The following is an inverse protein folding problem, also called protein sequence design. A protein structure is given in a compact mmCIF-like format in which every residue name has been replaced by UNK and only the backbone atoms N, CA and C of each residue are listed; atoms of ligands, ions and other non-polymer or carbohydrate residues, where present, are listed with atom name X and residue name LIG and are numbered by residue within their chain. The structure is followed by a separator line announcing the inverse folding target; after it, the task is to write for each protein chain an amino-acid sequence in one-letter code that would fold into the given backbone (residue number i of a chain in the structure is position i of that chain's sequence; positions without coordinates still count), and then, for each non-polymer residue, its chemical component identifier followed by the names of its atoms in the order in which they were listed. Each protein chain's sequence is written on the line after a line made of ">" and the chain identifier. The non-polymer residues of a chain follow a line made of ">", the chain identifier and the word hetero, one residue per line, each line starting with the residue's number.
data_IF_418146333084
#
_entry.id   IF_418146333084
#
_cell.length_a   1.000
_cell.length_b   1.000
_cell.length_c   1.000
_cell.angle_alpha   90.00
_cell.angle_beta   90.00
_cell.angle_gamma   90.00
#
_symmetry.space_group_name_H-M   'P 1'
#
loop_
_entity.id
_entity.type
_entity.pdbx_description
1 polymer ?
#
# COMPACT_ATOMS: atom_id res chain seq x y z
N UNK A 1 -38.65 -44.01 28.93
CA UNK A 1 -39.45 -42.64 28.39
C UNK A 1 -38.74 -41.50 29.14
N UNK A 2 -38.18 -40.54 28.77
CA UNK A 2 -37.41 -40.10 27.25
C UNK A 2 -36.31 -39.25 27.68
N UNK A 3 -35.55 -39.96 27.33
CA UNK A 3 -33.91 -39.18 27.53
C UNK A 3 -33.97 -38.62 26.02
N UNK A 4 -34.45 -39.07 25.54
CA UNK A 4 -33.97 -38.53 23.44
C UNK A 4 -33.89 -37.26 23.35
N UNK A 5 -35.07 -36.41 23.94
CA UNK A 5 -35.77 -35.45 23.59
C UNK A 5 -34.66 -34.26 24.03
N UNK A 6 -33.87 -33.67 24.93
CA UNK A 6 -32.83 -33.00 25.11
C UNK A 6 -31.93 -32.82 24.62
N UNK A 7 -31.22 -33.95 23.53
CA UNK A 7 -29.77 -33.85 22.92
C UNK A 7 -30.50 -33.72 21.29
N UNK A 8 -31.91 -33.66 21.07
CA UNK A 8 -32.24 -33.00 19.94
C UNK A 8 -32.27 -31.39 20.08
N UNK A 9 -32.36 -30.37 20.93
CA UNK A 9 -32.64 -29.17 21.16
C UNK A 9 -31.63 -28.41 21.14
N UNK A 10 -30.46 -29.17 22.03
CA UNK A 10 -29.02 -28.97 21.98
C UNK A 10 -28.34 -28.81 20.57
N UNK A 11 -28.51 -29.62 19.68
CA UNK A 11 -28.22 -30.05 18.54
C UNK A 11 -28.27 -28.85 17.21
N UNK A 12 -30.40 -28.44 17.65
CA UNK A 12 -30.90 -27.47 17.27
C UNK A 12 -29.96 -25.67 17.27
N UNK A 13 -29.87 -26.16 18.68
CA UNK A 13 -29.50 -24.57 18.96
C UNK A 13 -27.96 -24.31 18.78
N UNK A 14 -27.45 -25.29 18.24
CA UNK A 14 -25.97 -25.24 17.53
C UNK A 14 -26.02 -24.81 16.12
N UNK A 15 -26.76 -25.34 15.49
CA UNK A 15 -27.26 -25.07 14.19
C UNK A 15 -28.07 -23.97 13.61
N UNK A 16 -28.36 -23.32 14.92
CA UNK A 16 -29.27 -21.98 14.65
C UNK A 16 -27.95 -20.75 15.28
N UNK A 17 -26.85 -21.35 16.19
CA UNK A 17 -26.14 -20.08 16.50
C UNK A 17 -24.63 -20.30 15.11
N UNK A 18 -24.74 -21.32 14.29
CA UNK A 18 -24.22 -21.21 13.14
C UNK A 18 -24.90 -20.79 11.86
N UNK A 19 -25.49 -20.06 11.78
CA UNK A 19 -26.40 -19.11 11.16
C UNK A 19 -25.26 -17.72 11.08
N UNK A 20 -24.18 -17.98 10.55
CA UNK A 20 -22.77 -17.03 10.60
C UNK A 20 -24.04 -16.10 9.70
N UNK A 21 -24.71 -14.48 10.07
CA UNK A 21 -24.58 -13.76 9.43
C UNK A 21 -24.25 -13.28 8.96
N UNK A 22 -23.84 -13.90 7.58
CA UNK A 22 -22.99 -13.78 6.39
C UNK A 22 -23.68 -12.60 6.05
N UNK A 23 -23.22 -11.18 6.04
CA UNK A 23 -23.84 -9.97 5.86
C UNK A 23 -23.71 -10.17 4.23
N UNK A 24 -24.79 -10.19 3.73
CA UNK A 24 -24.47 -10.73 2.39
C UNK A 24 -24.25 -9.88 1.36
N UNK A 25 -22.93 -9.13 1.45
CA UNK A 25 -21.99 -8.62 0.76
C UNK A 25 -22.34 -8.94 -0.79
N UNK A 26 -23.26 -7.95 -1.53
CA UNK A 26 -22.90 -7.92 -3.46
C UNK A 26 -21.25 -8.21 -3.92
N UNK A 27 -20.24 -8.09 -2.94
CA UNK A 27 -18.64 -8.27 -3.63
C UNK A 27 -18.67 -9.52 -3.28
N UNK A 28 -18.33 -10.18 -4.17
CA UNK A 28 -17.81 -11.43 -4.79
C UNK A 28 -16.28 -11.74 -4.61
N UNK A 29 -15.62 -10.87 -5.68
CA UNK A 29 -14.12 -10.97 -5.62
C UNK A 29 -13.65 -9.21 -4.97
N UNK A 30 -12.56 -9.41 -4.48
CA UNK A 30 -11.64 -8.09 -3.65
C UNK A 30 -10.41 -8.33 -4.58
N UNK A 31 -10.15 -7.08 -5.06
CA UNK A 31 -8.82 -6.88 -5.93
C UNK A 31 -7.92 -6.06 -5.47
N UNK A 32 -6.91 -6.71 -5.03
CA UNK A 32 -5.71 -5.99 -3.96
C UNK A 32 -4.44 -5.53 -4.62
N UNK A 33 -4.06 -4.26 -5.09
CA UNK A 33 -3.05 -3.75 -5.98
C UNK A 33 -1.93 -2.88 -4.97
N UNK A 34 -1.01 -3.29 -4.21
CA UNK A 34 -0.45 -2.00 -3.86
C UNK A 34 0.45 -1.25 -3.81
N UNK A 35 0.82 -0.12 -4.52
CA UNK A 35 1.83 0.67 -5.11
C UNK A 35 3.03 1.01 -4.28
N UNK A 36 3.81 1.13 -4.41
CA UNK A 36 5.32 1.55 -3.47
C UNK A 36 5.53 3.30 -3.00
N UNK A 37 5.89 4.00 -2.12
CA UNK A 37 6.86 4.88 -1.94
C UNK A 37 6.53 5.93 -2.14
N UNK A 38 5.39 6.18 -2.51
CA UNK A 38 4.52 7.40 -2.74
C UNK A 38 3.70 8.12 -1.14
N UNK A 39 3.79 9.21 -1.44
CA UNK A 39 2.63 9.64 0.08
C UNK A 39 1.42 10.56 -0.51
N UNK A 40 0.48 10.12 0.17
CA UNK A 40 -0.75 11.36 -0.31
C UNK A 40 -0.94 12.81 -1.00
N UNK A 41 -0.33 13.27 -0.32
CA UNK A 41 0.24 14.80 -0.95
C UNK A 41 0.83 14.83 -2.45
N UNK A 42 1.82 13.44 -2.60
CA UNK A 42 2.77 13.61 -3.96
C UNK A 42 1.90 13.24 -4.72
N UNK A 43 0.98 12.13 -4.45
CA UNK A 43 -0.07 11.70 -5.59
C UNK A 43 -1.26 11.78 -6.08
N UNK A 44 -1.66 12.91 -4.53
CA UNK A 44 -3.38 13.07 -5.05
C UNK A 44 -3.58 14.25 -4.33
N UNK A 45 -3.01 14.54 -3.59
CA UNK A 45 -2.85 16.26 -3.11
C UNK A 45 -3.48 17.28 -3.57
N UNK A 46 -3.18 17.26 -4.88
CA UNK A 46 -3.46 18.27 -5.92
C UNK A 46 -4.83 18.55 -6.64
N UNK A 47 -5.50 16.26 -6.47
CA UNK A 47 -6.97 16.16 -6.91
C UNK A 47 -8.03 16.45 -5.95
N UNK A 48 -7.47 17.77 -4.77
CA UNK A 48 -8.26 18.55 -4.02
C UNK A 48 -9.26 19.40 -5.09
N UNK A 49 -8.25 19.71 -6.23
CA UNK A 49 -8.77 20.53 -7.50
C UNK A 49 -9.90 20.33 -8.10
N UNK A 50 -9.85 19.29 -7.94
CA UNK A 50 -11.30 18.21 -8.78
C UNK A 50 -12.35 18.07 -7.46
N UNK A 51 -12.28 17.46 -6.56
CA UNK A 51 -13.25 16.94 -5.95
C UNK A 51 -12.63 17.76 -4.07
N UNK A 52 -13.14 18.88 -4.02
CA UNK A 52 -12.89 19.78 -2.90
C UNK A 52 -12.98 19.09 -1.82
N UNK A 53 -13.95 17.88 -1.09
CA UNK A 53 -13.62 17.04 -0.21
C UNK A 53 -12.50 16.08 0.21
N UNK A 54 -11.86 16.25 -0.65
CA UNK A 54 -10.13 15.57 -0.57
C UNK A 54 -9.52 16.18 0.72
N UNK A 55 -9.13 16.27 1.45
CA UNK A 55 -8.09 16.62 2.71
C UNK A 55 -6.76 16.54 1.23
N UNK A 56 -6.79 16.97 0.70
CA UNK A 56 -5.36 17.77 0.19
C UNK A 56 -4.62 18.71 0.15
N UNK A 57 -4.18 19.06 -0.56
CA UNK A 57 -2.94 20.71 -0.51
C UNK A 57 -3.89 21.51 -1.05
N UNK A 58 -3.51 22.75 -0.85
CA UNK A 58 -3.84 23.95 -1.49
C UNK A 58 -3.22 24.98 -1.92
N UNK A 59 -1.66 24.29 -1.58
CA UNK A 59 0.04 25.44 -1.57
C UNK A 59 0.04 26.08 -0.53
N UNK A 60 -0.37 26.32 0.00
CA UNK A 60 -0.13 27.10 1.81
C UNK A 60 0.87 26.30 2.33
N UNK A 61 0.71 24.93 2.10
CA UNK A 61 1.84 24.15 2.58
C UNK A 61 3.23 24.22 2.53
N UNK A 62 4.21 24.21 3.54
CA UNK A 62 5.48 24.90 3.49
C UNK A 62 6.06 23.64 4.99
N UNK A 63 7.80 23.39 3.95
CA UNK A 63 8.49 23.36 5.06
C UNK A 63 10.01 23.73 5.50
N UNK A 64 10.66 24.56 6.73
CA UNK A 64 11.71 24.73 7.19
C UNK A 64 12.72 23.81 6.67
N UNK A 65 13.78 24.76 6.54
CA UNK A 65 15.22 24.21 5.60
C UNK A 65 15.51 23.39 7.00
N UNK A 66 15.67 23.84 8.40
CA UNK A 66 16.23 23.63 9.49
C UNK A 66 14.89 23.71 10.92
N UNK A 67 14.19 22.59 11.21
CA UNK A 67 12.76 22.36 11.95
C UNK A 67 13.75 22.77 13.51
N UNK A 68 14.85 23.61 13.48
CA UNK A 68 15.16 23.89 15.18
C UNK A 68 15.48 25.37 14.75
N UNK A 69 15.38 25.59 13.46
CA UNK A 69 15.98 27.43 13.46
C UNK A 69 14.35 28.19 12.75
N UNK A 70 13.95 29.12 13.99
CA UNK A 70 12.46 29.77 13.57
C UNK A 70 12.42 30.86 12.36
N UNK A 71 14.04 30.94 11.84
CA UNK A 71 13.92 31.60 10.90
C UNK A 71 14.50 31.36 9.62
N UNK A 72 14.17 30.08 9.95
CA UNK A 72 14.95 29.07 8.65
C UNK A 72 14.31 29.25 7.53
N UNK A 73 14.97 29.65 6.40
CA UNK A 73 14.00 29.32 4.93
C UNK A 73 13.54 28.25 4.79
N UNK A 74 11.37 28.68 4.09
CA UNK A 74 10.66 27.79 4.28
C UNK A 74 10.75 27.32 2.82
N UNK A 75 10.26 25.67 2.10
CA UNK A 75 10.02 25.95 0.95
C UNK A 75 8.97 25.06 0.51
N UNK A 76 7.89 25.98 0.02
CA UNK A 76 6.78 25.84 -0.30
C UNK A 76 6.24 24.34 -1.20
N UNK A 77 5.15 23.88 -0.21
CA UNK A 77 4.68 22.89 -1.28
C UNK A 77 4.24 23.28 -3.08
N UNK A 78 4.59 22.50 -4.08
CA UNK A 78 4.43 22.80 -5.19
C UNK A 78 3.90 21.70 -5.80
N UNK A 79 3.57 22.06 -7.21
CA UNK A 79 2.65 20.78 -8.40
C UNK A 79 3.88 20.40 -9.37
N UNK A 80 4.91 20.82 -9.44
CA UNK A 80 5.84 20.28 -9.79
C UNK A 80 6.58 19.25 -9.93
N UNK A 81 5.88 18.24 -9.98
CA UNK A 81 6.48 16.57 -9.39
C UNK A 81 6.62 16.00 -10.75
N UNK A 82 7.71 15.28 -10.85
CA UNK A 82 8.00 14.54 -11.91
C UNK A 82 8.87 13.62 -11.82
N UNK A 83 9.58 12.71 -12.45
CA UNK A 83 10.32 11.52 -12.04
C UNK A 83 11.42 12.02 -10.86
N UNK A 84 11.60 11.12 -9.77
CA UNK A 84 12.16 11.68 -8.49
C UNK A 84 13.33 10.84 -8.46
N UNK A 85 14.41 11.38 -8.42
CA UNK A 85 15.59 10.20 -8.25
C UNK A 85 16.85 11.56 -7.66
N UNK A 86 17.63 10.45 -6.51
CA UNK A 86 17.43 9.44 -5.99
C UNK A 86 16.23 9.43 -5.35
N UNK A 87 16.02 7.98 -4.74
CA UNK A 87 14.59 7.37 -3.97
C UNK A 87 15.01 8.59 -2.31
N UNK A 88 13.85 9.26 -1.80
CA UNK A 88 13.79 9.67 -0.86
C UNK A 88 14.10 8.59 0.33
N UNK A 89 14.55 9.27 1.27
CA UNK A 89 15.04 8.47 2.80
C UNK A 89 13.05 7.94 3.62
N UNK A 90 13.20 6.75 3.16
CA UNK A 90 12.06 5.94 3.94
C UNK A 90 12.57 5.08 5.02
N UNK A 91 13.23 5.03 5.76
CA UNK A 91 13.82 4.49 6.92
C UNK A 91 12.99 4.85 8.37
N UNK A 92 13.03 4.26 8.95
CA UNK A 92 12.33 4.28 10.26
C UNK A 92 12.65 6.10 10.83
N UNK A 93 14.47 6.28 10.95
CA UNK A 93 14.90 6.87 11.17
C UNK A 93 14.37 8.18 10.87
N UNK A 94 14.33 8.30 9.54
CA UNK A 94 14.22 9.24 8.23
C UNK A 94 12.87 9.81 8.60
N UNK A 95 12.06 8.66 8.38
CA UNK A 95 10.05 8.94 8.55
C UNK A 95 10.15 9.87 10.31
N UNK A 96 10.59 9.59 11.10
CA UNK A 96 10.78 9.70 12.44
C UNK A 96 11.46 11.54 12.52
N UNK A 97 12.49 11.23 11.43
CA UNK A 97 12.81 13.45 11.70
C UNK A 97 12.25 13.92 10.49
N UNK A 98 11.18 13.41 9.66
CA UNK A 98 10.18 14.17 8.54
C UNK A 98 8.95 14.58 9.66
N UNK A 99 8.50 13.47 10.19
CA UNK A 99 7.44 13.88 11.25
C UNK A 99 7.40 14.76 12.37
N UNK A 100 8.92 14.68 12.96
CA UNK A 100 9.24 15.29 14.25
C UNK A 100 10.29 16.36 13.87
N UNK A 101 10.67 16.66 13.20
CA UNK A 101 12.04 17.68 12.94
C UNK A 101 13.12 17.39 13.98
N UNK A 102 13.48 16.03 14.55
CA UNK A 102 13.97 16.20 15.77
C UNK A 102 14.06 14.73 16.24
N UNK A 103 15.38 14.41 17.10
CA UNK A 103 14.99 13.34 17.93
C UNK A 103 14.11 13.39 19.22
N UNK A 104 13.29 14.18 19.64
CA UNK A 104 12.30 14.55 20.66
C UNK A 104 10.67 13.97 19.71
N UNK A 105 10.29 13.17 20.07
CA UNK A 105 9.12 12.62 20.02
C UNK A 105 8.11 12.62 20.99
N UNK A 106 8.40 13.80 21.45
CA UNK A 106 6.79 13.71 22.38
C UNK A 106 5.68 14.82 22.43
N UNK A 107 5.74 15.50 21.28
CA UNK A 107 4.68 16.41 20.67
C UNK A 107 3.97 16.05 20.08
N UNK A 108 2.56 16.37 20.90
CA UNK A 108 1.33 15.93 20.44
C UNK A 108 0.76 16.94 20.10
N UNK A 109 0.20 17.52 18.22
CA UNK A 109 0.43 16.83 17.65
C UNK A 109 1.84 16.82 16.98
N UNK A 110 2.44 15.84 16.15
CA UNK A 110 3.71 16.10 15.52
C UNK A 110 3.72 17.13 14.46
N UNK A 111 5.19 18.05 15.09
CA UNK A 111 5.06 19.12 13.74
C UNK A 111 4.74 19.01 12.73
N UNK A 112 4.90 18.07 12.04
CA UNK A 112 5.80 17.82 10.10
C UNK A 112 6.35 18.38 9.57
N UNK A 113 7.37 19.08 10.20
CA UNK A 113 8.02 20.18 9.96
C UNK A 113 9.96 19.53 9.29
N UNK A 114 10.28 18.21 9.21
CA UNK A 114 10.93 17.65 8.84
C UNK A 114 11.61 16.92 7.68
N UNK A 115 10.58 17.25 6.50
CA UNK A 115 10.42 16.74 5.66
C UNK A 115 12.06 17.05 4.73
N UNK A 116 11.86 18.44 4.40
CA UNK A 116 12.89 19.31 3.71
C UNK A 116 14.64 19.12 4.00
N UNK A 117 14.54 19.32 5.96
CA UNK A 117 15.94 19.21 6.33
C UNK A 117 16.13 17.50 6.23
N UNK A 118 15.59 16.35 6.56
CA UNK A 118 15.71 15.62 6.56
C UNK A 118 16.40 14.73 4.59
N UNK A 119 15.31 15.35 3.87
CA UNK A 119 16.40 15.52 2.22
C UNK A 119 17.06 16.39 2.54
N UNK A 120 17.46 17.40 2.28
CA UNK A 120 19.13 18.14 2.54
C UNK A 120 20.04 17.28 3.20
N UNK A 121 19.77 16.60 4.17
CA UNK A 121 20.60 15.71 4.81
C UNK A 121 21.30 14.85 4.09
N UNK A 122 20.38 14.27 2.81
CA UNK A 122 20.65 13.38 1.61
C UNK A 122 21.34 13.57 1.08
N UNK A 123 21.00 15.33 0.08
CA UNK A 123 21.24 15.83 -0.61
C UNK A 123 21.64 17.41 -0.30
N UNK A 124 23.10 17.68 -0.26
CA UNK A 124 22.53 18.92 0.10
C UNK A 124 22.55 19.85 -0.70
N UNK A 125 22.96 19.73 -2.65
CA UNK A 125 22.49 20.46 -3.32
C UNK A 125 20.93 20.86 -3.23
N UNK A 126 20.07 20.32 -2.27
CA UNK A 126 18.35 21.02 -2.17
C UNK A 126 17.78 20.41 -3.54
N UNK A 127 18.27 19.74 -4.26
CA UNK A 127 17.37 18.73 -5.52
C UNK A 127 16.09 18.16 -5.20
N UNK A 128 17.03 17.51 -4.26
CA UNK A 128 15.92 16.18 -2.99
C UNK A 128 14.99 16.99 -2.66
N UNK A 129 14.92 18.10 -1.64
CA UNK A 129 14.51 19.14 -0.84
C UNK A 129 13.30 19.84 -1.64
N UNK A 130 13.79 19.66 -3.17
CA UNK A 130 12.75 20.51 -4.07
C UNK A 130 11.56 19.15 -4.16
N UNK A 131 12.46 18.18 -4.86
CA UNK A 131 11.69 16.88 -5.60
C UNK A 131 10.67 16.76 -3.97
N UNK A 132 10.87 16.11 -3.06
CA UNK A 132 10.03 16.09 -1.58
C UNK A 132 8.89 17.05 -1.36
N UNK A 133 9.18 18.43 -1.86
CA UNK A 133 7.90 19.37 -1.34
C UNK A 133 7.44 19.71 -2.82
N UNK A 134 7.16 18.99 -4.26
CA UNK A 134 6.14 19.26 -4.85
C UNK A 134 5.40 17.76 -5.33
N UNK A 135 4.48 17.92 -5.23
CA UNK A 135 3.13 16.53 -5.63
C UNK A 135 2.80 16.57 -7.09
N UNK A 136 2.05 15.89 -7.55
CA UNK A 136 1.74 16.06 -9.28
C UNK A 136 0.30 16.49 -9.54
N UNK A 137 0.12 17.49 -10.36
CA UNK A 137 -0.94 17.72 -10.81
C UNK A 137 -1.88 16.76 -11.41
N UNK A 138 -2.82 16.95 -11.05
CA UNK A 138 -4.13 15.18 -11.75
C UNK A 138 -3.63 15.48 -13.18
N UNK A 139 -3.45 16.16 -14.62
CA UNK A 139 -3.21 16.02 -15.52
C UNK A 139 -1.97 14.90 -15.83
N UNK A 140 -1.20 15.40 -15.28
CA UNK A 140 0.50 14.12 -15.31
C UNK A 140 0.05 12.98 -14.92
N UNK A 141 -1.69 12.20 -13.75
CA UNK A 141 -1.26 10.84 -13.46
C UNK A 141 -2.74 10.43 -13.61
N UNK A 142 -2.81 10.58 -14.96
CA UNK A 142 -4.06 10.75 -15.46
C UNK A 142 -5.46 9.69 -15.19
N UNK A 143 -4.37 8.37 -14.99
CA UNK A 143 -5.54 7.01 -14.18
C UNK A 143 -5.80 7.32 -12.94
N UNK A 144 -4.85 7.99 -12.01
CA UNK A 144 -5.45 8.61 -10.40
C UNK A 144 -6.15 9.47 -10.77
N UNK A 145 -6.45 10.50 -11.60
CA UNK A 145 -7.46 11.62 -12.04
C UNK A 145 -8.38 10.93 -12.16
N UNK A 146 -8.67 9.58 -12.89
CA UNK A 146 -9.88 9.30 -13.55
C UNK A 146 -10.57 8.51 -11.81
N UNK A 147 -10.00 7.70 -11.61
CA UNK A 147 -10.62 6.63 -10.39
C UNK A 147 -10.62 8.02 -9.36
N UNK A 148 -9.99 8.92 -8.84
CA UNK A 148 -10.10 9.50 -7.78
C UNK A 148 -12.03 10.20 -8.34
N UNK A 149 -11.90 10.89 -9.55
CA UNK A 149 -13.16 10.96 -10.21
C UNK A 149 -14.31 10.26 -9.91
N UNK A 150 -14.09 8.81 -10.40
CA UNK A 150 -15.42 7.86 -10.89
C UNK A 150 -15.19 7.03 -9.99
N UNK A 151 -13.91 7.38 -7.96
CA UNK A 151 -14.62 6.32 -7.17
C UNK A 151 -14.13 7.04 -5.86
N UNK A 152 -14.47 6.17 -4.46
CA UNK A 152 -14.39 6.41 -3.58
C UNK A 152 -12.68 6.69 -3.08
N UNK A 153 -12.45 7.63 -2.08
CA UNK A 153 -10.97 8.09 -2.20
C UNK A 153 -11.02 7.99 -0.53
N UNK A 154 -10.27 6.84 0.41
CA UNK A 154 -9.92 7.02 1.86
C UNK A 154 -8.64 8.18 1.84
N UNK A 155 -8.77 9.40 2.33
CA UNK A 155 -7.65 10.54 2.58
C UNK A 155 -7.23 10.63 4.01
N UNK A 156 -7.56 9.84 4.82
CA UNK A 156 -6.99 9.41 5.86
C UNK A 156 -6.94 8.13 6.27
N UNK A 157 -5.81 7.76 5.20
CA UNK A 157 -5.52 6.28 5.06
C UNK A 157 -3.92 6.32 5.18
N UNK A 158 -3.70 5.67 6.64
CA UNK A 158 -1.83 5.99 7.26
C UNK A 158 -1.76 4.51 7.09
N UNK A 159 0.07 4.13 7.03
CA UNK A 159 0.87 3.70 7.10
C UNK A 159 0.75 3.23 8.49
N UNK A 160 0.59 1.47 8.63
CA UNK A 160 0.29 0.98 10.31
C UNK A 160 1.76 0.76 10.79
N UNK A 161 3.11 1.39 10.26
CA UNK A 161 4.37 1.63 10.56
C UNK A 161 5.09 2.49 10.00
N UNK A 162 5.63 3.86 10.57
CA UNK A 162 6.21 4.68 10.20
C UNK A 162 8.41 4.23 9.93
N UNK A 163 8.09 3.15 8.80
CA UNK A 163 9.37 1.88 8.34
C UNK A 163 9.28 1.61 7.42
N UNK A 164 9.77 1.13 7.21
CA UNK A 164 10.10 0.31 5.29
C UNK A 164 9.20 0.00 5.06
N UNK A 165 9.48 -0.48 3.39
CA UNK A 165 8.18 -1.30 2.49
C UNK A 165 8.13 -2.26 2.97
N UNK A 166 8.94 -3.37 3.29
CA UNK A 166 8.34 -4.63 3.72
C UNK A 166 8.28 -4.62 5.21
N UNK A 167 8.09 -4.07 6.34
CA UNK A 167 6.94 -4.01 7.39
C UNK A 167 5.70 -3.10 7.31
N UNK A 168 5.47 -2.68 6.40
CA UNK A 168 4.58 -1.74 5.99
C UNK A 168 3.04 -3.19 5.22
N UNK A 169 4.22 -3.60 3.93
CA UNK A 169 3.60 -4.51 2.96
C UNK A 169 3.07 -5.80 3.98
N UNK A 170 3.73 -6.31 5.35
CA UNK A 170 3.73 -7.12 6.29
C UNK A 170 1.92 -7.12 6.86
N UNK A 171 1.91 -6.15 7.02
CA UNK A 171 0.52 -5.41 7.81
C UNK A 171 -0.61 -5.64 6.55
N UNK A 172 -0.56 -5.34 5.66
CA UNK A 172 -1.34 -5.03 4.38
C UNK A 172 -2.58 -6.85 4.29
N UNK A 173 -1.09 -7.92 4.75
CA UNK A 173 -1.57 -9.31 4.42
C UNK A 173 -1.96 -9.66 5.81
N UNK A 174 -1.37 -9.51 7.31
CA UNK A 174 -0.88 -10.38 8.45
C UNK A 174 -1.59 -8.79 9.37
N UNK A 175 -1.84 -8.08 9.08
CA UNK A 175 -2.46 -6.59 10.75
C UNK A 175 -1.00 -6.89 11.14
N UNK A 176 0.24 -7.43 10.84
CA UNK A 176 1.19 -7.31 11.71
C UNK A 176 2.76 -6.87 10.79
N UNK A 177 3.78 -6.38 11.41
CA UNK A 177 4.77 -6.62 10.65
C UNK A 177 5.99 -7.69 11.59
N UNK A 178 5.47 -8.61 12.72
CA UNK A 178 6.02 -9.74 13.40
C UNK A 178 7.02 -8.61 14.26
N UNK A 179 7.53 -7.56 14.13
CA UNK A 179 8.45 -6.26 15.10
C UNK A 179 9.07 -6.27 13.76
N UNK A 180 8.87 -6.60 12.51
CA UNK A 180 9.88 -5.93 11.53
C UNK A 180 9.87 -4.28 11.76
N UNK A 181 10.82 -3.59 11.58
CA UNK A 181 11.28 -2.33 11.41
C UNK A 181 11.82 -1.51 10.53
N UNK A 182 12.24 -2.44 9.24
CA UNK A 182 13.51 -2.34 8.35
C UNK A 182 13.07 -3.66 7.34
N UNK A 183 14.04 -3.52 6.40
CA UNK A 183 14.14 -4.51 4.90
C UNK A 183 15.11 -5.48 5.11
N UNK A 184 15.26 -6.10 6.76
CA UNK A 184 16.56 -7.19 6.88
C UNK A 184 16.35 -7.89 5.91
N UNK A 185 17.43 -8.81 5.06
CA UNK A 185 17.36 -9.89 4.20
C UNK A 185 17.30 -11.08 4.44
N UNK A 186 18.20 -11.03 6.13
CA UNK A 186 18.13 -12.61 6.53
C UNK A 186 16.91 -12.57 7.29
N UNK A 187 15.82 -12.01 7.91
CA UNK A 187 14.65 -12.16 8.12
C UNK A 187 13.53 -12.11 6.47
N UNK A 188 13.89 -11.34 5.72
CA UNK A 188 13.31 -11.85 4.68
C UNK A 188 13.17 -13.18 4.25
N UNK A 189 14.63 -13.56 3.91
CA UNK A 189 15.12 -14.86 3.77
C UNK A 189 14.54 -15.92 4.23
N UNK A 190 14.77 -16.26 5.75
CA UNK A 190 13.79 -16.55 6.72
C UNK A 190 12.50 -17.04 6.44
N UNK A 191 12.10 -15.72 6.08
CA UNK A 191 10.09 -15.35 6.00
C UNK A 191 9.72 -15.63 7.30
N UNK A 192 8.53 -14.59 7.31
CA UNK A 192 8.13 -14.65 8.84
C UNK A 192 6.86 -15.51 8.90
N UNK A 193 6.32 -15.39 10.43
CA UNK A 193 5.69 -16.45 10.76
C UNK A 193 4.16 -16.18 11.32
N UNK A 194 3.47 -15.04 11.00
CA UNK A 194 2.77 -14.81 11.33
C UNK A 194 1.67 -15.00 10.35
N UNK A 195 0.49 -15.48 11.05
CA UNK A 195 -0.79 -15.91 10.20
C UNK A 195 -1.34 -14.42 9.13
N UNK A 196 -1.58 -15.26 8.19
CA UNK A 196 -2.30 -13.96 6.97
C UNK A 196 -3.53 -14.29 6.93
N UNK A 197 -4.33 -13.48 6.24
CA UNK A 197 -5.57 -13.24 5.68
C UNK A 197 -5.91 -14.70 4.51
N UNK A 198 -4.60 -14.85 4.07
CA UNK A 198 -4.24 -16.40 3.10
C UNK A 198 -4.91 -17.35 3.83
N UNK A 199 -4.11 -17.88 5.12
CA UNK A 199 -4.24 -18.92 6.62
C UNK A 199 -5.92 -18.77 6.34
N UNK A 200 -6.43 -17.69 6.72
CA UNK A 200 -7.46 -17.26 7.13
C UNK A 200 -8.85 -18.10 6.06
N UNK A 201 -8.79 -17.22 4.83
CA UNK A 201 -9.34 -17.67 3.59
C UNK A 201 -9.40 -18.88 3.40
N UNK A 202 -7.85 -19.82 3.93
CA UNK A 202 -8.24 -21.37 3.15
C UNK A 202 -8.59 -22.23 4.06
N UNK A 203 -8.87 -21.96 5.44
CA UNK A 203 -9.26 -22.43 6.59
C UNK A 203 -10.82 -22.22 6.89
N UNK A 204 -11.29 -20.98 5.83
CA UNK A 204 -13.16 -20.94 5.46
C UNK A 204 -13.28 -21.48 4.16
N UNK A 205 -12.48 -21.86 3.65
CA UNK A 205 -12.71 -22.63 2.25
C UNK A 205 -12.94 -21.30 1.06
N UNK A 206 -12.61 -20.11 1.37
CA UNK A 206 -12.42 -19.22 0.07
C UNK A 206 -11.33 -19.01 -0.77
N UNK A 207 -11.17 -19.01 -1.76
CA UNK A 207 -10.16 -18.77 -3.09
C UNK A 207 -9.59 -17.53 -3.16
N UNK A 208 -8.38 -17.62 -3.09
CA UNK A 208 -7.33 -16.66 -3.02
C UNK A 208 -6.47 -17.06 -4.37
N UNK A 209 -5.71 -15.98 -4.91
CA UNK A 209 -5.05 -16.28 -5.98
C UNK A 209 -3.68 -14.62 -5.76
N UNK A 210 -2.61 -15.12 -6.14
CA UNK A 210 -1.39 -14.32 -6.50
C UNK A 210 -1.29 -13.94 -7.91
N UNK A 211 -1.47 -13.16 -8.53
CA UNK A 211 -0.84 -12.54 -9.78
C UNK A 211 0.58 -11.94 -10.09
N UNK A 212 1.52 -12.71 -10.34
CA UNK A 212 2.55 -11.34 -9.94
C UNK A 212 3.35 -11.25 -11.78
N UNK A 213 4.40 -10.29 -11.38
CA UNK A 213 5.04 -9.89 -12.55
C UNK A 213 6.48 -10.22 -12.30
N UNK A 214 7.01 -10.20 -11.65
CA UNK A 214 8.19 -10.43 -10.71
C UNK A 214 8.66 -11.88 -9.56
N UNK A 215 8.93 -11.50 -8.65
CA UNK A 215 8.80 -12.23 -7.50
C UNK A 215 8.16 -11.43 -6.67
N UNK A 216 7.23 -12.35 -6.50
CA UNK A 216 5.85 -11.75 -5.03
C UNK A 216 6.39 -11.30 -3.98
N UNK A 217 5.97 -10.11 -3.41
CA UNK A 217 7.07 -10.18 -2.08
C UNK A 217 5.39 -10.96 -1.05
N UNK A 218 4.60 -11.56 -1.12
CA UNK A 218 4.03 -12.52 -0.33
C UNK A 218 4.32 -13.32 -0.12
N UNK A 219 5.55 -14.14 -0.54
CA UNK A 219 6.47 -15.32 -0.28
C UNK A 219 7.41 -14.65 0.80
N UNK A 220 7.31 -13.78 1.45
CA UNK A 220 8.07 -13.43 2.58
C UNK A 220 7.04 -13.56 3.74
N UNK A 221 5.91 -14.30 3.64
CA UNK A 221 5.62 -14.87 4.77
C UNK A 221 5.46 -16.34 4.74
N UNK A 222 6.28 -17.08 5.55
CA UNK A 222 6.55 -18.95 6.08
C UNK A 222 5.08 -18.91 5.12
N UNK A 223 3.99 -18.61 5.86
CA UNK A 223 2.83 -20.15 4.88
C UNK A 223 2.68 -20.03 3.88
N UNK A 224 3.01 -18.54 2.78
CA UNK A 224 2.68 -18.98 1.39
C UNK A 224 3.96 -19.66 0.46
N UNK A 225 4.80 -20.34 1.52
CA UNK A 225 5.81 -21.05 0.81
C UNK A 225 5.28 -22.23 0.95
N UNK A 226 4.07 -22.82 1.84
CA UNK A 226 3.53 -24.54 1.87
C UNK A 226 3.19 -24.52 0.16
N UNK A 227 3.99 -25.81 -0.16
CA UNK A 227 3.54 -26.50 -1.21
C UNK A 227 2.06 -26.82 -1.64
N UNK A 228 0.93 -26.71 -0.75
CA UNK A 228 -0.84 -26.48 -0.47
C UNK A 228 -0.92 -25.37 -1.78
N UNK A 229 -0.23 -24.27 -1.30
CA UNK A 229 -0.31 -22.90 -2.15
C UNK A 229 0.18 -22.72 -3.18
N UNK A 230 1.18 -23.49 -4.15
CA UNK A 230 1.85 -23.28 -5.21
C UNK A 230 0.90 -22.82 -6.41
N UNK A 231 -0.25 -23.64 -6.59
CA UNK A 231 -1.45 -23.47 -8.01
C UNK A 231 -1.84 -22.27 -7.14
N UNK A 232 -1.64 -21.41 -6.38
CA UNK A 232 -2.44 -19.94 -6.11
C UNK A 232 -1.41 -19.15 -6.60
N UNK A 233 -0.71 -19.40 -6.95
CA UNK A 233 0.41 -18.57 -7.87
C UNK A 233 -0.28 -18.34 -9.41
N UNK A 234 0.13 -17.08 -9.92
CA UNK A 234 -0.33 -17.50 -11.66
C UNK A 234 0.49 -15.72 -11.74
N UNK A 235 0.73 -16.22 -13.11
CA UNK A 235 1.67 -14.85 -14.07
C UNK A 235 0.46 -13.63 -14.46
N UNK A 236 0.85 -12.62 -13.99
CA UNK A 236 -0.11 -11.21 -14.41
C UNK A 236 -0.16 -11.44 -15.82
N UNK A 237 0.15 -11.32 -16.95
CA UNK A 237 0.37 -10.82 -18.48
C UNK A 237 -0.57 -12.17 -18.74
N UNK A 238 -0.66 -13.16 -18.26
CA UNK A 238 -1.78 -14.34 -19.16
C UNK A 238 -2.68 -14.27 -18.42
N UNK A 239 -2.91 -14.71 -17.23
CA UNK A 239 -3.76 -15.32 -16.39
C UNK A 239 -4.62 -14.44 -15.98
N UNK A 240 -3.86 -13.08 -15.19
CA UNK A 240 -4.97 -12.26 -14.80
C UNK A 240 -6.12 -11.73 -15.73
N UNK A 241 -5.81 -11.24 -16.96
CA UNK A 241 -6.96 -10.99 -17.63
C UNK A 241 -7.44 -11.40 -18.38
N UNK A 242 -7.34 -13.15 -18.32
CA UNK A 242 -8.20 -14.33 -18.95
C UNK A 242 -9.14 -14.46 -17.73
N UNK A 243 -8.37 -14.87 -16.44
CA UNK A 243 -9.61 -14.82 -15.62
C UNK A 243 -10.25 -13.57 -14.98
N UNK A 244 -10.09 -12.22 -15.17
CA UNK A 244 -10.88 -11.29 -14.95
C UNK A 244 -11.82 -11.57 -16.09
N UNK A 245 -11.65 -11.79 -17.10
CA UNK A 245 -12.65 -11.40 -18.51
C UNK A 245 -13.42 -12.61 -18.51
N UNK A 246 -13.37 -13.79 -17.82
CA UNK A 246 -14.22 -14.70 -17.48
C UNK A 246 -14.90 -14.60 -16.54
N UNK A 247 -14.56 -13.84 -15.39
CA UNK A 247 -15.63 -14.10 -14.14
C UNK A 247 -14.49 -15.18 -13.47
N UNK A 248 -13.66 -15.26 -13.72
CA UNK A 248 -12.84 -16.53 -12.89
C UNK A 248 -12.06 -16.29 -11.66
N UNK A 249 -11.96 -14.41 -11.80
CA UNK A 249 -10.89 -14.79 -10.41
C UNK A 249 -11.37 -15.06 -8.58
N UNK A 250 -10.29 -15.20 -8.40
CA UNK A 250 -10.76 -15.61 -6.74
C UNK A 250 -11.28 -15.14 -5.74
N UNK A 251 -11.40 -15.31 -4.68
CA UNK A 251 -12.79 -14.09 -3.48
C UNK A 251 -11.65 -13.25 -3.16
N UNK A 252 -10.32 -13.54 -2.93
CA UNK A 252 -9.35 -12.50 -2.74
C UNK A 252 -8.14 -12.68 -4.10
N UNK A 253 -8.04 -11.51 -4.59
CA UNK A 253 -6.99 -11.56 -5.60
C UNK A 253 -6.13 -10.47 -4.97
N UNK A 254 -4.94 -10.72 -4.71
CA UNK A 254 -3.58 -9.70 -5.19
C UNK A 254 -2.98 -9.58 -6.02
N UNK A 255 -2.52 -8.63 -6.78
CA UNK A 255 -1.70 -8.21 -7.56
C UNK A 255 -0.30 -8.07 -6.97
N UNK A 256 1.16 -8.07 -7.88
CA UNK A 256 1.82 -7.79 -7.62
C UNK A 256 2.79 -7.86 -8.49
N UNK A 257 3.23 -6.18 -8.29
CA UNK A 257 3.59 -5.62 -9.59
C UNK A 257 5.18 -6.23 -9.66
N UNK A 258 5.59 -5.33 -11.10
CA UNK A 258 6.82 -5.98 -11.54
C UNK A 258 7.92 -4.47 -10.56
N UNK A 259 8.48 -5.18 -9.32
CA UNK A 259 9.14 -4.44 -8.03
C UNK A 259 10.76 -3.81 -8.68
N UNK A 260 11.12 -4.58 -9.75
CA UNK A 260 12.43 -4.47 -10.39
C UNK A 260 12.69 -4.39 -12.04
N UNK A 261 13.31 -3.56 -12.62
CA UNK A 261 13.29 -3.22 -13.72
C UNK A 261 14.38 -4.49 -14.43
N UNK A 262 13.79 -4.88 -15.72
CA UNK A 262 14.55 -5.80 -16.31
C UNK A 262 14.98 -5.10 -17.70
N UNK A 263 15.88 -6.09 -18.65
CA UNK A 263 16.54 -5.89 -20.15
C UNK A 263 15.21 -5.34 -20.95
N UNK A 264 13.58 -6.04 -20.77
CA UNK A 264 12.80 -5.70 -21.46
C UNK A 264 11.77 -4.74 -21.23
N UNK A 265 11.31 -4.97 -19.69
CA UNK A 265 10.25 -3.94 -19.05
C UNK A 265 10.57 -3.52 -18.05
N UNK A 266 9.88 -2.13 -17.67
CA UNK A 266 10.51 -1.51 -16.70
C UNK A 266 9.77 -1.76 -15.14
N UNK A 267 9.99 -1.30 -13.99
CA UNK A 267 9.18 -1.59 -12.95
C UNK A 267 7.53 -0.63 -13.04
N UNK A 268 6.89 -1.13 -12.21
CA UNK A 268 6.09 -0.33 -12.96
C UNK A 268 5.15 -0.68 -11.17
N UNK A 269 5.57 -0.59 -10.35
CA UNK A 269 5.14 -0.01 -9.09
C UNK A 269 5.31 1.24 -8.04
N UNK A 270 5.08 1.85 -9.18
CA UNK A 270 5.50 3.69 -8.47
C UNK A 270 7.07 3.78 -7.36
N UNK A 271 7.39 3.05 -7.33
CA UNK A 271 8.75 3.35 -6.09
C UNK A 271 9.83 4.34 -6.81
N UNK A 272 9.80 5.32 -6.40
CA UNK A 272 11.44 5.74 -6.96
C UNK A 272 12.52 5.52 -6.54
N UNK A 273 13.26 5.16 -7.72
CA UNK A 273 13.09 6.17 -8.82
C UNK A 273 13.03 5.16 -10.58
N UNK A 274 11.68 4.65 -10.28
CA UNK A 274 10.61 4.10 -11.46
C UNK A 274 9.76 5.05 -11.64
N UNK A 275 9.55 5.44 -12.80
CA UNK A 275 8.63 6.13 -13.61
C UNK A 275 7.28 6.01 -13.10
N UNK A 276 6.42 6.99 -12.92
CA UNK A 276 5.44 6.47 -12.76
C UNK A 276 4.43 6.61 -13.51
N UNK A 277 4.42 6.98 -15.25
CA UNK A 277 4.17 6.39 -15.91
C UNK A 277 3.42 4.95 -15.89
N UNK A 278 4.97 4.26 -15.96
CA UNK A 278 4.66 2.90 -15.75
C UNK A 278 3.79 1.84 -14.69
N UNK A 279 3.83 2.49 -13.46
CA UNK A 279 2.37 2.01 -12.57
C UNK A 279 1.06 2.75 -13.11
N UNK A 280 1.16 4.30 -13.97
CA UNK A 280 -0.07 4.64 -14.65
C UNK A 280 -0.34 3.78 -15.53
N UNK A 281 0.17 3.15 -16.13
CA UNK A 281 0.35 2.30 -17.64
C UNK A 281 -0.37 0.55 -16.80
N UNK A 282 0.31 0.46 -15.63
CA UNK A 282 -0.19 -1.08 -14.93
C UNK A 282 -1.91 -0.73 -14.72
N UNK A 283 -2.22 0.07 -14.24
CA UNK A 283 -3.75 0.32 -13.69
C UNK A 283 -4.91 0.10 -14.58
N UNK A 284 -4.75 0.26 -15.70
CA UNK A 284 -5.92 0.82 -16.95
C UNK A 284 -6.17 -1.28 -17.63
N UNK A 285 -5.45 -1.41 -17.02
CA UNK A 285 -5.89 -3.52 -17.24
C UNK A 285 -6.72 -3.91 -16.20
N UNK A 286 -7.64 -3.38 -14.84
CA UNK A 286 -8.29 -3.14 -14.33
C UNK A 286 -9.14 -2.60 -14.15
N UNK A 287 -9.68 -1.09 -14.78
CA UNK A 287 -10.74 -0.67 -15.14
C UNK A 287 -11.41 -0.91 -16.53
N UNK A 288 -11.39 -1.61 -17.56
CA UNK A 288 -11.53 -2.10 -18.78
C UNK A 288 -12.25 -3.93 -18.16
N UNK A 289 -11.98 -4.53 -17.57
CA UNK A 289 -12.57 -5.85 -17.34
C UNK A 289 -13.76 -5.81 -15.70
N UNK A 290 -14.49 -4.64 -15.30
CA UNK A 290 -15.13 -4.49 -14.53
C UNK A 290 -16.61 -4.04 -15.19
#
# INVERSE_FOLDING_TARGET
>A
MSTKTFALLQLLAVTILYNHVHATSPIKTIVVVVMENRSFDHMLGWMKKLNPEINGVDGSESNPVSASDPSSKKISFGSGSHYVDPDPGHSFQAIREQVFGSNDTSMDPPPMNGFVQQAYSEDPSGNMSASVMNGFEPDKVPVYKSLVSEFAVFDRWFASVPSSTQPNRMFVHSGTSAGATSNNPISLAKGYPQRTIFDNLDDEEFSFGIYYQNIPAVLFYQSLRKLKYVLKFHSYGNSFKDHAKNGKLPAYTVIEQRYMDTLLEPASDDHPSHDVYQGQVCFPLFLFIL
#
